data_IF_086705529876
#
_entry.id   IF_086705529876
#
_cell.length_a   1.000
_cell.length_b   1.000
_cell.length_c   1.000
_cell.angle_alpha   90.00
_cell.angle_beta   90.00
_cell.angle_gamma   90.00
#
_symmetry.space_group_name_H-M   'P 1'
#
loop_
_entity.id
_entity.type
_entity.pdbx_description
1 polymer ?
#
# COMPACT_ATOMS: atom_id res chain seq x y z
N UNK A 1 63.90 -29.70 8.37
CA UNK A 1 62.12 -29.71 8.56
C UNK A 1 61.54 -30.79 8.40
N UNK A 2 60.61 -30.89 9.29
CA UNK A 2 59.94 -32.09 9.36
C UNK A 2 58.86 -31.88 8.52
N UNK A 3 58.08 -33.10 7.82
CA UNK A 3 57.03 -33.12 6.80
C UNK A 3 56.04 -32.50 7.19
N UNK A 4 55.62 -33.04 8.47
CA UNK A 4 54.31 -32.26 9.20
C UNK A 4 54.11 -30.68 9.20
N UNK A 5 55.44 -30.27 9.71
CA UNK A 5 56.36 -28.77 9.30
C UNK A 5 55.91 -28.14 7.67
N UNK A 6 55.71 -29.07 6.71
CA UNK A 6 55.87 -28.48 5.34
C UNK A 6 54.44 -28.55 5.16
N UNK A 7 53.54 -29.39 5.51
CA UNK A 7 51.99 -29.60 5.52
C UNK A 7 51.59 -28.78 6.02
N UNK A 8 51.90 -28.04 7.48
CA UNK A 8 50.73 -27.27 8.00
C UNK A 8 51.15 -25.68 7.09
N UNK A 9 52.40 -25.58 6.74
CA UNK A 9 52.75 -23.88 6.00
C UNK A 9 51.80 -24.52 4.51
N UNK A 10 51.46 -25.48 3.64
CA UNK A 10 50.74 -25.37 2.85
C UNK A 10 49.75 -25.59 2.75
N UNK A 11 48.74 -25.80 4.10
CA UNK A 11 47.47 -25.82 4.44
C UNK A 11 47.56 -24.31 5.00
N UNK A 12 48.27 -23.42 5.72
CA UNK A 12 48.15 -22.00 5.67
C UNK A 12 47.60 -21.28 4.50
N UNK A 13 48.95 -21.61 3.73
CA UNK A 13 49.18 -20.71 2.33
C UNK A 13 48.01 -21.32 1.26
N UNK A 14 47.47 -22.16 1.13
CA UNK A 14 46.04 -22.81 0.54
C UNK A 14 44.78 -21.91 1.41
N UNK A 15 44.64 -21.59 2.51
CA UNK A 15 43.87 -21.31 3.42
C UNK A 15 43.61 -20.25 3.19
N UNK A 16 44.85 -19.13 3.41
CA UNK A 16 45.08 -17.78 2.66
C UNK A 16 44.55 -17.68 2.08
N UNK A 17 44.80 -18.39 0.53
CA UNK A 17 44.55 -17.72 -0.54
C UNK A 17 43.08 -18.39 -1.08
N UNK A 18 42.24 -18.88 -0.10
CA UNK A 18 40.73 -19.37 -0.42
C UNK A 18 40.31 -18.00 0.61
N UNK A 19 40.64 -17.38 1.82
CA UNK A 19 40.19 -16.19 2.08
C UNK A 19 40.24 -15.24 1.67
N UNK A 20 41.34 -15.44 0.58
CA UNK A 20 41.79 -13.68 0.07
C UNK A 20 40.82 -13.66 -1.04
N UNK A 21 40.27 -14.94 -1.73
CA UNK A 21 39.50 -15.04 -2.52
C UNK A 21 37.84 -15.19 -2.39
N UNK A 22 37.62 -15.55 -1.03
CA UNK A 22 36.39 -15.00 -0.09
C UNK A 22 35.96 -13.59 0.05
N UNK A 23 37.09 -13.25 0.45
CA UNK A 23 37.23 -11.62 1.07
C UNK A 23 38.13 -10.52 -0.14
N UNK A 24 38.03 -11.08 -1.44
CA UNK A 24 38.10 -9.91 -2.31
C UNK A 24 37.39 -8.69 -2.12
N UNK A 25 37.64 -7.53 -1.44
CA UNK A 25 36.68 -6.35 -1.54
C UNK A 25 36.31 -6.01 -2.88
N UNK A 26 34.79 -5.78 -2.43
CA UNK A 26 34.30 -4.60 -3.73
C UNK A 26 34.93 -3.59 -4.12
N UNK A 27 35.27 -3.45 -4.86
CA UNK A 27 36.65 -2.02 -5.16
C UNK A 27 35.69 -0.59 -4.82
N UNK A 28 35.70 0.24 -3.89
CA UNK A 28 35.67 1.55 -3.84
C UNK A 28 35.95 2.03 -4.95
N UNK A 29 35.29 2.85 -5.98
CA UNK A 29 35.44 2.82 -7.43
C UNK A 29 36.00 4.85 -6.98
N UNK A 30 37.58 4.85 -6.62
CA UNK A 30 38.08 5.85 -6.30
C UNK A 30 38.97 5.90 -6.34
N UNK A 31 39.57 5.54 -7.98
CA UNK A 31 41.10 5.92 -8.36
C UNK A 31 41.14 7.36 -9.28
N UNK A 32 41.02 8.68 -8.47
CA UNK A 32 41.46 9.81 -9.33
C UNK A 32 41.89 9.68 -10.06
N UNK A 33 42.22 9.58 -11.50
CA UNK A 33 42.79 9.77 -12.62
C UNK A 33 43.29 11.40 -12.59
N UNK A 34 43.41 11.94 -11.41
CA UNK A 34 43.83 13.42 -11.81
C UNK A 34 45.41 13.14 -11.83
N UNK A 35 45.75 13.46 -12.74
CA UNK A 35 47.69 14.18 -12.71
C UNK A 35 48.55 14.36 -14.33
N UNK A 36 47.21 13.62 -15.40
CA UNK A 36 48.07 13.75 -16.45
C UNK A 36 47.59 15.09 -17.67
N UNK A 37 46.90 15.69 -17.35
CA UNK A 37 45.82 16.72 -17.94
C UNK A 37 45.88 18.10 -17.77
N UNK A 38 46.46 18.66 -17.08
CA UNK A 38 46.21 19.94 -16.31
C UNK A 38 46.70 20.96 -17.16
N UNK A 39 47.29 20.66 -18.46
CA UNK A 39 48.22 21.50 -19.36
C UNK A 39 46.98 22.46 -20.24
N UNK A 40 46.17 21.62 -20.62
CA UNK A 40 45.33 21.53 -21.63
C UNK A 40 44.14 22.44 -22.02
N UNK A 41 43.53 22.83 -20.75
CA UNK A 41 42.27 23.62 -20.39
C UNK A 41 42.23 24.65 -20.04
N UNK A 42 43.14 25.69 -20.45
CA UNK A 42 42.93 27.15 -19.87
C UNK A 42 42.12 27.95 -20.38
N UNK A 43 41.75 27.32 -21.81
CA UNK A 43 41.21 28.31 -23.18
C UNK A 43 39.72 27.92 -23.76
N UNK A 44 39.16 27.39 -22.77
CA UNK A 44 37.60 27.04 -23.10
C UNK A 44 36.33 27.61 -22.09
N UNK A 45 36.01 28.89 -22.47
CA UNK A 45 34.95 29.66 -21.98
C UNK A 45 33.95 28.88 -20.92
N UNK A 46 33.64 29.47 -20.55
CA UNK A 46 32.20 29.07 -19.09
C UNK A 46 30.93 28.90 -19.40
N UNK A 47 30.50 29.15 -20.58
CA UNK A 47 29.21 29.09 -20.63
C UNK A 47 28.84 27.78 -21.38
N UNK A 48 29.28 26.64 -21.46
CA UNK A 48 28.12 25.26 -22.15
C UNK A 48 28.41 23.92 -21.36
N UNK A 49 28.24 24.29 -20.10
CA UNK A 49 27.81 23.02 -18.91
C UNK A 49 26.55 22.62 -18.87
N UNK A 50 25.86 23.20 -19.02
CA UNK A 50 24.21 22.57 -19.25
C UNK A 50 24.01 21.34 -20.06
N UNK A 51 24.63 20.92 -20.82
CA UNK A 51 24.06 20.07 -22.13
C UNK A 51 24.91 18.59 -21.40
N UNK A 52 23.43 17.90 -20.42
CA UNK A 52 23.62 16.21 -20.84
C UNK A 52 23.95 15.59 -19.11
N UNK A 53 23.59 16.08 -18.11
CA UNK A 53 23.50 14.96 -17.15
C UNK A 53 22.81 13.84 -17.40
N UNK A 54 23.64 12.93 -17.66
CA UNK A 54 23.06 11.41 -18.33
C UNK A 54 22.38 10.48 -17.03
N UNK A 55 20.98 11.20 -17.39
CA UNK A 55 19.61 10.45 -16.86
C UNK A 55 20.15 9.65 -16.28
N UNK A 56 20.31 8.63 -15.40
CA UNK A 56 20.23 7.22 -15.42
C UNK A 56 19.03 6.26 -15.66
N UNK A 57 18.48 6.00 -16.40
CA UNK A 57 17.49 5.12 -17.13
C UNK A 57 17.02 4.65 -15.53
N UNK A 58 15.63 4.59 -15.86
CA UNK A 58 14.85 3.94 -14.41
C UNK A 58 14.59 2.58 -14.58
N UNK A 59 15.17 1.52 -13.80
CA UNK A 59 15.31 0.03 -14.16
C UNK A 59 14.07 -0.33 -12.84
N UNK A 60 13.31 -1.65 -13.56
CA UNK A 60 12.17 -2.04 -12.96
C UNK A 60 12.37 -2.71 -11.63
N UNK A 61 13.64 -2.32 -11.11
CA UNK A 61 14.17 -3.36 -9.78
C UNK A 61 14.10 -2.21 -8.74
N UNK A 62 14.23 -0.77 -9.36
CA UNK A 62 14.37 0.81 -8.56
C UNK A 62 12.66 0.77 -8.60
N UNK A 63 12.00 0.46 -9.11
CA UNK A 63 10.14 0.70 -8.51
C UNK A 63 10.11 -0.10 -8.04
N UNK A 64 10.58 -1.58 -8.38
CA UNK A 64 9.82 -2.76 -7.17
C UNK A 64 10.73 -2.34 -5.75
N UNK A 65 11.33 -1.55 -5.13
CA UNK A 65 11.80 -1.53 -4.05
C UNK A 65 11.08 -0.09 -3.75
N UNK A 66 10.96 0.86 -4.10
CA UNK A 66 10.16 1.85 -3.88
C UNK A 66 8.62 1.30 -3.46
N UNK A 67 8.06 0.67 -4.55
CA UNK A 67 6.52 -0.42 -3.97
C UNK A 67 6.83 -1.26 -2.55
N UNK A 68 7.70 -1.72 -2.81
CA UNK A 68 7.71 -2.40 -1.18
C UNK A 68 7.10 -1.72 0.08
N UNK A 69 7.84 -0.02 0.04
CA UNK A 69 7.41 0.88 0.82
C UNK A 69 6.62 1.34 0.91
N UNK A 70 5.66 1.84 -0.39
CA UNK A 70 4.84 3.00 -0.55
C UNK A 70 3.97 1.71 -2.07
N UNK A 71 3.21 0.92 -0.99
CA UNK A 71 2.42 -0.03 -1.45
C UNK A 71 1.11 0.77 -2.43
N UNK A 72 0.78 1.75 -2.25
CA UNK A 72 -0.25 2.67 -2.73
C UNK A 72 -0.08 3.25 -3.87
N UNK A 73 1.35 3.80 -4.29
CA UNK A 73 1.50 4.28 -5.33
C UNK A 73 1.47 3.84 -6.79
N UNK A 74 1.27 4.11 -7.54
CA UNK A 74 1.37 3.63 -9.16
C UNK A 74 2.71 3.52 -9.73
N UNK A 75 2.71 2.55 -10.36
CA UNK A 75 4.39 2.21 -11.00
C UNK A 75 4.33 3.75 -12.20
N UNK A 76 3.45 4.65 -12.55
CA UNK A 76 3.55 5.49 -13.61
C UNK A 76 4.20 6.41 -12.54
N UNK A 77 3.91 7.13 -11.14
CA UNK A 77 4.42 7.92 -10.22
C UNK A 77 5.73 7.98 -9.63
N UNK A 78 5.58 6.50 -9.68
CA UNK A 78 6.96 5.93 -9.17
C UNK A 78 8.36 6.57 -10.40
N UNK A 79 8.09 5.18 -11.30
CA UNK A 79 8.41 5.66 -12.30
C UNK A 79 9.20 7.26 -12.63
N UNK A 80 7.80 7.84 -12.78
CA UNK A 80 7.95 9.51 -13.04
C UNK A 80 9.13 10.15 -11.80
N UNK A 81 8.87 10.25 -10.30
CA UNK A 81 9.54 10.67 -9.76
C UNK A 81 10.98 10.47 -9.63
N UNK A 82 11.54 9.24 -10.10
CA UNK A 82 12.83 8.52 -9.74
C UNK A 82 13.40 8.82 -11.34
N UNK A 83 12.98 9.00 -12.59
CA UNK A 83 13.04 10.06 -13.43
C UNK A 83 13.64 11.67 -13.50
N UNK A 84 13.07 11.86 -12.56
CA UNK A 84 13.14 13.31 -11.66
C UNK A 84 14.45 13.53 -10.68
N UNK A 85 14.68 12.50 -9.59
CA UNK A 85 15.47 12.25 -8.58
C UNK A 85 16.79 11.75 -9.13
N UNK A 86 16.38 10.67 -9.49
CA UNK A 86 17.53 9.80 -9.74
C UNK A 86 17.92 8.78 -8.85
N UNK A 87 17.24 8.88 -7.83
CA UNK A 87 17.56 7.97 -6.66
C UNK A 87 16.40 7.48 -5.87
N UNK A 88 16.23 6.11 -5.19
CA UNK A 88 15.27 5.46 -5.12
C UNK A 88 15.08 6.30 -3.11
N UNK A 89 16.30 6.38 -2.85
CA UNK A 89 16.21 6.67 -1.42
C UNK A 89 15.69 8.49 -1.34
N UNK A 90 15.81 8.90 -2.42
CA UNK A 90 14.94 10.53 -2.30
C UNK A 90 13.82 10.84 -2.79
N UNK A 91 13.21 9.32 -4.01
CA UNK A 91 11.68 9.40 -4.25
C UNK A 91 11.37 8.91 -2.60
N UNK A 92 11.72 8.00 -2.09
CA UNK A 92 10.97 7.59 -0.53
C UNK A 92 11.04 8.64 0.43
N UNK A 93 12.11 9.23 0.63
CA UNK A 93 11.94 10.67 1.21
C UNK A 93 10.84 11.77 1.38
N UNK A 94 11.23 11.94 -0.26
CA UNK A 94 9.65 13.04 -0.67
C UNK A 94 8.48 12.22 -0.32
N UNK A 95 8.10 11.09 -0.76
CA UNK A 95 6.81 10.30 -0.62
C UNK A 95 6.66 10.32 0.95
N UNK A 96 7.62 10.14 1.79
CA UNK A 96 7.43 10.10 3.66
C UNK A 96 7.20 11.58 4.27
N UNK A 97 7.86 12.60 2.96
CA UNK A 97 7.75 13.85 3.44
C UNK A 97 5.85 14.38 3.10
N UNK A 98 5.17 13.90 1.72
CA UNK A 98 4.53 14.53 1.28
C UNK A 98 3.27 13.82 1.29
N UNK A 99 3.49 12.32 1.45
CA UNK A 99 2.24 10.96 1.43
C UNK A 99 2.05 10.52 0.26
N UNK A 100 2.29 11.54 -0.61
CA UNK A 100 1.89 11.20 -1.93
C UNK A 100 2.88 11.74 -3.46
N UNK A 101 3.28 11.04 -4.52
CA UNK A 101 3.85 11.22 -5.55
C UNK A 101 3.18 11.93 -6.56
N UNK A 102 3.16 13.13 -7.76
CA UNK A 102 2.98 13.18 -8.30
C UNK A 102 1.91 12.52 -9.82
N UNK A 103 1.47 12.56 -9.96
CA UNK A 103 0.89 11.80 -11.44
C UNK A 103 1.84 12.00 -12.56
N UNK A 104 1.99 11.27 -13.14
CA UNK A 104 2.58 11.49 -15.05
C UNK A 104 1.35 11.60 -15.87
N UNK A 105 2.07 12.85 -16.68
CA UNK A 105 0.56 13.20 -17.90
C UNK A 105 -0.03 11.96 -18.06
N UNK A 106 -1.63 11.76 -18.04
CA UNK A 106 -2.80 10.75 -18.82
C UNK A 106 -2.84 10.34 -17.63
N UNK A 107 -2.22 10.01 -16.44
CA UNK A 107 -2.85 8.95 -15.90
C UNK A 107 -3.52 9.65 -14.58
N UNK A 108 -4.56 9.48 -14.07
CA UNK A 108 -5.11 9.78 -12.81
C UNK A 108 -5.55 8.75 -11.83
N UNK A 109 -5.67 9.21 -10.60
CA UNK A 109 -5.58 8.29 -9.45
C UNK A 109 -6.42 7.16 -9.53
N UNK A 110 -6.03 5.61 -9.68
CA UNK A 110 -7.06 4.76 -9.73
C UNK A 110 -8.29 4.73 -8.68
N UNK A 111 -9.65 5.44 -9.50
CA UNK A 111 -10.65 5.26 -8.53
C UNK A 111 -10.59 4.08 -8.21
N UNK A 112 -10.24 3.78 -6.66
CA UNK A 112 -10.75 2.63 -6.14
C UNK A 112 -11.95 3.00 -5.83
N UNK A 113 -13.09 1.88 -6.74
CA UNK A 113 -14.79 1.75 -6.56
C UNK A 113 -14.31 1.35 -5.28
N UNK A 114 -14.82 2.36 -4.30
CA UNK A 114 -14.70 1.50 -2.95
C UNK A 114 -16.55 1.75 -3.64
N UNK A 115 -17.33 0.67 -2.68
CA UNK A 115 -18.28 0.38 -3.20
C UNK A 115 -18.91 1.26 -2.36
N UNK A 116 -18.71 2.97 -2.00
CA UNK A 116 -19.05 3.60 -1.09
C UNK A 116 -19.60 5.37 -2.20
N UNK A 117 -20.15 5.01 -3.30
CA UNK A 117 -20.30 6.12 -3.90
C UNK A 117 -21.94 6.04 -4.26
N UNK A 118 -22.56 4.89 -3.95
CA UNK A 118 -24.07 4.47 -3.80
C UNK A 118 -24.85 5.26 -2.86
N UNK A 119 -24.13 5.42 -1.56
CA UNK A 119 -24.59 5.33 -0.82
C UNK A 119 -24.90 7.15 -0.74
N UNK A 120 -25.27 7.91 -1.59
CA UNK A 120 -25.33 9.42 -1.70
C UNK A 120 -26.23 9.70 -2.84
N UNK A 121 -26.44 8.46 -3.37
CA UNK A 121 -27.91 8.81 -4.37
C UNK A 121 -29.09 8.68 -3.44
N UNK A 122 -29.56 9.72 -3.61
CA UNK A 122 -31.02 9.52 -2.99
C UNK A 122 -32.07 8.13 -3.27
N UNK A 123 -32.24 7.48 -2.57
CA UNK A 123 -32.92 6.40 -2.90
C UNK A 123 -33.93 7.16 -4.09
N UNK A 124 -34.13 6.13 -5.57
CA UNK A 124 -35.43 6.12 -6.34
C UNK A 124 -36.56 5.85 -5.64
N UNK A 125 -37.42 6.71 -5.47
CA UNK A 125 -38.62 7.00 -4.52
C UNK A 125 -39.34 5.43 -4.77
N UNK A 126 -39.61 4.04 -4.20
CA UNK A 126 -39.90 3.11 -4.50
C UNK A 126 -40.64 3.03 -3.37
N UNK A 127 -42.51 3.83 -3.33
CA UNK A 127 -42.84 3.87 -2.50
C UNK A 127 -43.35 2.66 -1.57
N UNK A 128 -42.57 2.13 -1.24
CA UNK A 128 -42.74 0.95 -0.10
C UNK A 128 -42.80 2.24 1.21
N UNK A 129 -43.80 2.43 1.80
CA UNK A 129 -44.08 3.33 2.51
C UNK A 129 -43.68 2.98 4.44
N UNK A 130 -43.39 1.40 4.06
CA UNK A 130 -42.46 0.82 5.19
C UNK A 130 -41.64 0.21 5.54
N UNK A 131 -40.93 0.08 6.14
CA UNK A 131 -39.62 -0.90 5.96
C UNK A 131 -40.13 -2.54 6.35
N UNK A 132 -41.11 -2.64 7.33
CA UNK A 132 -42.07 -3.89 7.12
C UNK A 132 -42.17 -4.16 6.21
N UNK A 133 -43.20 -3.58 5.01
CA UNK A 133 -43.56 -3.97 4.35
C UNK A 133 -42.57 -4.34 3.15
N UNK A 134 -41.33 -3.58 2.83
CA UNK A 134 -40.35 -3.91 2.17
C UNK A 134 -39.45 -5.15 2.19
N UNK A 135 -39.25 -5.52 3.47
CA UNK A 135 -38.92 -6.43 4.11
C UNK A 135 -39.72 -7.40 4.15
N UNK A 136 -40.84 -7.69 4.12
CA UNK A 136 -41.96 -8.48 4.51
C UNK A 136 -42.05 -8.92 6.01
N UNK A 137 -41.71 -8.23 7.07
CA UNK A 137 -41.98 -8.27 8.06
C UNK A 137 -42.46 -8.65 9.07
N UNK A 138 -44.03 -8.62 8.36
CA UNK A 138 -45.27 -8.57 9.02
C UNK A 138 -45.60 -9.75 10.27
N UNK A 139 -45.22 -10.89 9.43
CA UNK A 139 -45.06 -12.21 10.47
C UNK A 139 -44.26 -12.44 11.38
N UNK A 140 -43.39 -11.57 11.51
CA UNK A 140 -41.94 -11.65 12.44
C UNK A 140 -42.07 -10.60 13.85
N UNK A 141 -43.35 -9.38 13.58
CA UNK A 141 -43.66 -8.68 14.39
C UNK A 141 -44.59 -9.10 15.40
N UNK A 142 -45.37 -10.27 14.99
CA UNK A 142 -46.26 -10.77 15.39
C UNK A 142 -46.10 -12.03 16.66
N UNK A 143 -44.58 -12.59 16.24
CA UNK A 143 -44.32 -13.75 16.84
C UNK A 143 -43.22 -13.50 17.92
N UNK A 144 -42.23 -11.86 17.49
CA UNK A 144 -41.60 -11.11 18.43
C UNK A 144 -41.79 -11.23 19.91
N UNK A 145 -43.08 -11.08 20.10
CA UNK A 145 -43.40 -11.19 21.66
C UNK A 145 -42.59 -11.67 22.47
N UNK A 146 -42.29 -12.94 22.25
CA UNK A 146 -41.87 -14.42 22.94
C UNK A 146 -40.59 -14.93 23.19
N UNK A 147 -39.74 -14.46 22.20
CA UNK A 147 -38.70 -15.03 21.40
C UNK A 147 -36.94 -13.87 21.61
N UNK A 148 -36.71 -14.06 22.46
CA UNK A 148 -35.37 -13.02 23.27
C UNK A 148 -34.14 -13.89 22.68
N UNK A 149 -33.91 -12.71 21.89
CA UNK A 149 -31.92 -12.97 21.31
C UNK A 149 -31.53 -14.13 20.41
N UNK A 150 -31.34 -13.91 19.10
CA UNK A 150 -31.01 -15.30 18.62
C UNK A 150 -29.29 -15.01 18.24
N UNK A 151 -28.87 -16.38 18.97
CA UNK A 151 -27.71 -16.26 18.74
C UNK A 151 -26.82 -15.77 17.95
N UNK A 152 -25.67 -15.30 17.91
CA UNK A 152 -24.93 -14.30 17.01
C UNK A 152 -23.72 -14.74 16.46
N UNK A 153 -23.52 -16.19 16.25
CA UNK A 153 -22.60 -17.48 16.07
C UNK A 153 -22.26 -16.46 14.23
N UNK A 154 -21.31 -16.40 13.96
CA UNK A 154 -21.12 -16.16 12.92
C UNK A 154 -20.13 -17.87 12.32
N UNK A 155 -20.97 -18.29 10.60
CA UNK A 155 -20.91 -18.86 9.77
C UNK A 155 -19.83 -18.36 8.86
N UNK A 156 -18.92 -19.51 8.64
CA UNK A 156 -18.01 -19.50 7.40
C UNK A 156 -18.71 -19.29 5.75
N UNK A 157 -19.80 -19.89 5.53
CA UNK A 157 -20.55 -20.09 4.84
C UNK A 157 -21.53 -18.52 4.14
N UNK A 158 -21.37 -19.09 2.93
CA UNK A 158 -21.86 -17.44 1.85
C UNK A 158 -23.21 -17.60 2.52
N UNK A 159 -23.92 -18.71 2.11
CA UNK A 159 -25.07 -18.58 2.21
C UNK A 159 -26.15 -18.07 3.57
N UNK A 160 -25.17 -18.96 4.64
CA UNK A 160 -25.53 -18.90 6.14
C UNK A 160 -25.18 -17.37 6.39
N UNK A 161 -23.85 -16.75 6.28
CA UNK A 161 -23.87 -15.61 6.64
C UNK A 161 -24.77 -14.52 5.78
N UNK A 162 -25.52 -14.73 4.50
CA UNK A 162 -26.42 -13.83 4.21
C UNK A 162 -27.61 -13.95 4.86
N UNK A 163 -27.98 -15.31 5.20
CA UNK A 163 -29.41 -15.59 6.31
C UNK A 163 -29.38 -14.99 7.67
N UNK A 164 -27.84 -14.55 8.04
CA UNK A 164 -27.90 -14.28 9.65
C UNK A 164 -27.78 -12.82 9.53
N UNK A 165 -27.49 -12.22 8.16
CA UNK A 165 -27.70 -10.42 8.00
C UNK A 165 -28.96 -10.01 7.43
N UNK A 166 -29.53 -10.53 7.15
CA UNK A 166 -31.36 -10.77 7.20
C UNK A 166 -32.05 -10.43 8.49
N UNK A 167 -31.69 -11.65 9.17
CA UNK A 167 -32.31 -12.28 10.54
C UNK A 167 -31.98 -10.79 11.30
N UNK A 168 -30.74 -10.25 11.61
CA UNK A 168 -30.80 -9.54 12.29
C UNK A 168 -30.85 -7.58 11.64
N UNK A 169 -30.84 -7.80 10.52
CA UNK A 169 -31.30 -6.59 9.99
C UNK A 169 -33.09 -6.46 9.99
N UNK A 170 -33.44 -7.15 10.25
CA UNK A 170 -35.10 -7.65 10.28
C UNK A 170 -35.11 -7.44 12.13
N UNK A 171 -34.73 -8.35 12.79
CA UNK A 171 -34.04 -7.62 14.25
C UNK A 171 -34.04 -6.11 14.38
N UNK A 172 -32.79 -5.43 14.21
CA UNK A 172 -32.63 -4.36 14.12
C UNK A 172 -34.08 -3.02 14.06
N UNK A 173 -34.45 -3.82 12.64
CA UNK A 173 -35.62 -2.57 12.55
C UNK A 173 -36.59 -2.79 13.46
N UNK A 174 -37.05 -3.93 14.01
CA UNK A 174 -38.32 -4.35 15.15
C UNK A 174 -37.82 -3.72 16.42
N UNK A 175 -36.92 -3.98 16.82
CA UNK A 175 -35.87 -3.30 18.00
C UNK A 175 -36.09 -1.18 17.66
N UNK A 176 -35.67 -1.00 16.11
CA UNK A 176 -35.66 0.74 16.11
C UNK A 176 -37.18 0.79 16.49
N UNK A 177 -38.06 0.06 15.83
CA UNK A 177 -39.63 0.67 15.78
C UNK A 177 -40.12 1.13 17.81
N UNK A 178 -39.45 -0.33 18.33
CA UNK A 178 -40.23 -0.16 19.44
C UNK A 178 -39.47 0.92 20.37
N UNK A 179 -37.60 1.30 19.95
CA UNK A 179 -37.59 2.59 20.70
C UNK A 179 -37.73 3.95 20.49
N UNK A 180 -38.57 4.09 19.10
CA UNK A 180 -39.35 5.01 18.91
C UNK A 180 -40.58 5.41 19.47
N UNK A 181 -41.38 4.38 19.40
CA UNK A 181 -42.49 4.47 19.79
C UNK A 181 -42.80 4.20 21.64
N UNK A 182 -41.55 3.71 22.29
CA UNK A 182 -41.14 4.52 23.81
C UNK A 182 -40.70 5.94 23.36
N UNK A 183 -40.13 6.19 22.77
CA UNK A 183 -39.64 7.99 22.85
C UNK A 183 -40.80 8.89 22.54
N UNK A 184 -42.03 8.32 21.65
CA UNK A 184 -43.02 9.21 21.38
C UNK A 184 -43.99 9.41 22.99
N UNK A 185 -43.93 8.21 23.48
CA UNK A 185 -44.89 7.80 24.38
C UNK A 185 -44.24 9.02 25.60
N UNK A 186 -43.03 8.81 25.90
CA UNK A 186 -42.73 10.10 26.97
C UNK A 186 -42.88 11.20 26.91
N UNK A 187 -41.95 11.54 25.14
CA UNK A 187 -42.29 13.18 24.87
C UNK A 187 -43.94 13.61 24.91
N UNK A 188 -45.06 12.62 24.53
CA UNK A 188 -46.71 12.52 25.06
C UNK A 188 -46.72 12.66 26.43
N UNK A 189 -46.33 12.11 27.33
CA UNK A 189 -46.43 12.44 28.53
C UNK A 189 -45.67 13.40 29.91
N UNK A 190 -44.86 13.91 28.92
CA UNK A 190 -44.16 15.61 29.73
C UNK A 190 -44.81 16.42 29.03
#
# INVERSE_FOLDING_TARGET
MDSSTLAFIVILVVGFVFLRWLISPVDPLLTNDETENIVHRLNRSPDDVSARRIRRPVTDDMIEVVRTIAPQLTTGQIRMDLERTGSVELTIERYMETGNLPFPPGESRPQHTDDSENHNKPPAKTSSINLIEKYGLTSQVEQEEQNGGVDSTWHDDKEDRGSLLSKKRAEMILGARRRLASQLQKENSA
#
